data_IF_938444468768
#
_entry.id   IF_938444468768
#
_cell.length_a   1.000
_cell.length_b   1.000
_cell.length_c   1.000
_cell.angle_alpha   90.00
_cell.angle_beta   90.00
_cell.angle_gamma   90.00
#
_symmetry.space_group_name_H-M   'P 1'
#
loop_
_entity.id
_entity.type
_entity.pdbx_description
1 polymer ?
#
# COMPACT_ATOMS: atom_id res chain seq x y z
N UNK A 1 -12.60 -16.76 4.41
CA UNK A 1 -11.83 -16.63 3.61
C UNK A 1 -12.53 -16.69 1.95
N UNK A 2 -13.67 -17.84 2.05
CA UNK A 2 -14.11 -17.91 0.51
C UNK A 2 -15.21 -16.63 0.33
N UNK A 3 -15.62 -16.16 1.42
CA UNK A 3 -16.49 -15.13 1.30
C UNK A 3 -16.02 -13.70 1.45
N UNK A 4 -14.74 -13.78 2.25
CA UNK A 4 -14.67 -12.43 2.05
C UNK A 4 -13.44 -11.36 1.31
N UNK A 5 -14.26 -10.61 0.89
CA UNK A 5 -13.71 -9.72 0.17
C UNK A 5 -12.41 -8.52 0.86
N UNK A 6 -10.81 -9.03 0.28
CA UNK A 6 -9.95 -8.81 0.65
C UNK A 6 -9.74 -7.89 -0.77
N UNK A 7 -8.94 -6.73 -0.52
CA UNK A 7 -8.16 -5.78 -1.49
C UNK A 7 -6.50 -5.72 -0.98
N UNK A 8 -6.44 -5.84 -1.95
CA UNK A 8 -5.01 -4.99 -2.40
C UNK A 8 -4.64 -3.42 -2.78
N UNK A 9 -4.03 -2.73 -1.85
CA UNK A 9 -3.60 -1.10 -2.38
C UNK A 9 -2.09 -1.40 -2.47
N UNK A 10 -2.10 -0.75 -3.72
CA UNK A 10 -0.46 0.06 -3.58
C UNK A 10 -0.39 1.06 -5.14
N UNK A 11 0.35 2.18 -4.92
CA UNK A 11 0.99 3.57 -6.10
C UNK A 11 1.03 2.53 -7.29
N UNK A 12 1.27 3.22 -8.24
CA UNK A 12 2.11 2.82 -9.18
C UNK A 12 3.27 3.89 -9.56
N UNK A 13 3.42 3.35 -10.98
CA UNK A 13 4.82 4.12 -11.85
C UNK A 13 4.67 5.74 -11.94
N UNK A 14 5.88 6.59 -11.57
CA UNK A 14 5.59 7.84 -11.76
C UNK A 14 7.06 8.38 -12.76
N UNK A 15 7.16 9.04 -13.32
CA UNK A 15 8.44 9.63 -13.61
C UNK A 15 8.65 10.42 -12.84
N UNK A 16 10.23 10.70 -12.67
CA UNK A 16 11.11 11.80 -11.80
C UNK A 16 10.58 13.00 -12.05
N UNK A 17 10.24 13.56 -13.30
CA UNK A 17 9.93 14.99 -13.43
C UNK A 17 8.24 15.49 -12.62
N UNK A 18 7.67 14.44 -12.14
CA UNK A 18 6.32 14.61 -11.52
C UNK A 18 6.74 14.78 -9.38
N UNK A 19 8.33 14.48 -9.29
CA UNK A 19 8.44 15.11 -8.12
C UNK A 19 8.80 16.09 -7.86
N UNK A 20 8.02 16.14 -6.88
CA UNK A 20 7.64 18.17 -5.89
C UNK A 20 6.43 18.53 -6.52
N UNK A 21 5.09 17.48 -6.36
CA UNK A 21 3.83 17.55 -6.50
C UNK A 21 3.46 18.05 -8.34
N UNK A 22 4.82 18.15 -9.28
CA UNK A 22 4.60 17.94 -10.35
C UNK A 22 3.78 17.01 -11.30
N UNK A 23 3.18 16.33 -11.21
CA UNK A 23 2.43 15.17 -11.23
C UNK A 23 1.43 14.01 -10.40
N UNK A 24 0.78 13.01 -11.05
CA UNK A 24 0.40 12.26 -10.23
C UNK A 24 0.37 11.00 -10.49
N UNK A 25 0.64 9.89 -9.72
CA UNK A 25 0.34 8.50 -9.74
C UNK A 25 -0.56 8.12 -9.61
N UNK A 26 -0.80 6.71 -9.73
CA UNK A 26 -2.07 6.04 -9.65
C UNK A 26 -2.26 5.62 -8.12
N UNK A 27 -3.05 5.17 -7.86
CA UNK A 27 -3.45 4.50 -6.25
C UNK A 27 -4.86 3.36 -6.80
N UNK A 28 -4.01 2.19 -6.68
CA UNK A 28 -4.61 1.24 -7.44
C UNK A 28 -5.64 0.12 -5.73
N UNK A 29 -6.34 0.02 -6.42
CA UNK A 29 -7.10 -1.04 -5.47
C UNK A 29 -7.54 -2.39 -6.23
N UNK A 30 -7.38 -3.96 -6.26
CA UNK A 30 -7.26 -5.16 -6.45
C UNK A 30 -8.19 -6.18 -5.64
N UNK A 31 -9.82 -5.77 -5.84
CA UNK A 31 -10.58 -6.37 -4.86
C UNK A 31 -10.46 -8.27 -5.34
N UNK A 32 -10.40 -9.31 -4.11
CA UNK A 32 -10.66 -10.70 -4.28
C UNK A 32 -11.79 -11.09 -3.79
N UNK A 33 -12.53 -11.82 -4.06
CA UNK A 33 -13.15 -13.26 -3.32
C UNK A 33 -12.50 -14.27 -3.48
N UNK A 34 -11.93 -15.08 -2.60
CA UNK A 34 -11.12 -15.97 -2.56
C UNK A 34 -9.90 -15.97 -3.14
N UNK A 35 -9.99 -16.81 -4.53
CA UNK A 35 -8.86 -16.34 -5.58
C UNK A 35 -9.17 -15.73 -6.85
N UNK A 36 -10.83 -15.31 -6.74
CA UNK A 36 -10.96 -14.42 -8.20
C UNK A 36 -11.00 -13.22 -7.50
N UNK A 37 -10.22 -12.33 -8.48
CA UNK A 37 -10.17 -11.00 -9.06
C UNK A 37 -11.89 -10.67 -9.45
N UNK A 38 -12.24 -9.89 -8.54
CA UNK A 38 -14.03 -9.44 -8.78
C UNK A 38 -14.24 -7.56 -8.88
N UNK A 39 -13.30 -6.85 -8.36
CA UNK A 39 -13.39 -5.45 -9.08
C UNK A 39 -11.94 -4.72 -8.93
N UNK A 40 -11.24 -4.09 -9.26
CA UNK A 40 -10.77 -2.92 -9.42
C UNK A 40 -11.09 -1.64 -9.41
N UNK A 41 -10.46 -1.03 -8.48
CA UNK A 41 -10.78 0.67 -9.07
C UNK A 41 -9.23 1.36 -8.44
N UNK A 42 -9.65 2.64 -9.56
CA UNK A 42 -8.17 3.43 -9.92
C UNK A 42 -8.56 4.30 -9.06
N UNK A 43 -7.86 5.18 -8.25
CA UNK A 43 -8.12 6.90 -8.36
C UNK A 43 -5.96 7.17 -8.43
N UNK A 44 -5.92 8.57 -8.44
CA UNK A 44 -4.60 9.28 -8.55
C UNK A 44 -4.50 10.11 -7.29
N UNK A 45 -3.50 9.99 -7.04
CA UNK A 45 -2.67 10.79 -6.01
C UNK A 45 -1.78 11.96 -6.96
N UNK A 46 -1.49 13.42 -5.93
CA UNK A 46 -0.31 13.98 -6.03
C UNK A 46 1.07 13.63 -5.80
N UNK A 47 2.00 13.24 -6.65
CA UNK A 47 3.30 12.94 -6.39
C UNK A 47 3.62 14.14 -5.53
N UNK A 48 4.88 13.02 -4.00
CA UNK A 48 4.90 14.30 -2.89
C UNK A 48 3.76 14.44 -2.38
N UNK A 49 2.88 14.63 -2.64
CA UNK A 49 1.43 15.45 -2.33
C UNK A 49 0.71 15.15 -0.93
N UNK A 50 -0.34 15.12 -0.51
CA UNK A 50 -1.33 15.12 0.60
C UNK A 50 -2.35 14.97 0.53
N UNK A 51 -2.82 14.32 -0.32
CA UNK A 51 -4.16 13.57 -0.92
C UNK A 51 -4.08 12.25 -0.83
N UNK A 52 -3.11 11.47 -0.40
CA UNK A 52 -2.81 10.24 -0.52
C UNK A 52 -4.27 9.55 0.44
N UNK A 53 -4.57 9.67 1.45
CA UNK A 53 -5.21 9.55 2.52
C UNK A 53 -7.08 9.72 2.02
N UNK A 54 -6.91 10.71 1.47
CA UNK A 54 -8.17 10.89 1.12
C UNK A 54 -8.43 10.27 -0.45
N UNK A 55 -7.79 9.98 -1.27
CA UNK A 55 -8.21 9.30 -2.69
C UNK A 55 -8.38 7.94 -1.91
N UNK A 56 -7.15 7.15 -1.18
CA UNK A 56 -7.46 5.65 -0.47
C UNK A 56 -8.70 5.94 0.36
N UNK A 57 -9.65 6.64 0.62
CA UNK A 57 -11.11 6.86 1.36
C UNK A 57 -12.06 6.55 -0.02
N UNK A 58 -11.69 7.27 -1.23
CA UNK A 58 -12.53 7.15 -1.98
C UNK A 58 -12.33 5.40 -3.00
N UNK A 59 -11.53 5.23 -3.00
CA UNK A 59 -11.39 4.40 -3.50
C UNK A 59 -12.02 2.81 -3.13
N UNK A 60 -13.27 1.97 -4.05
CA UNK A 60 -13.93 0.69 -3.56
C UNK A 60 -12.85 -0.11 -2.88
N UNK A 61 -13.20 -0.57 -1.74
CA UNK A 61 -12.37 -1.67 -1.21
C UNK A 61 -13.18 -3.05 -0.60
N UNK A 62 -13.08 -3.62 -0.17
CA UNK A 62 -13.70 -4.77 0.43
C UNK A 62 -13.48 -4.49 2.01
N UNK A 63 -14.12 -5.89 2.47
CA UNK A 63 -14.25 -5.98 4.07
C UNK A 63 -12.55 -5.53 4.86
N UNK A 64 -11.38 -6.11 4.06
CA UNK A 64 -9.98 -5.84 4.33
C UNK A 64 -9.39 -5.41 3.56
N UNK A 65 -8.36 -4.34 3.76
CA UNK A 65 -7.48 -4.16 2.97
C UNK A 65 -5.63 -4.06 3.54
N UNK A 66 -5.28 -5.04 2.42
CA UNK A 66 -3.68 -4.85 2.55
C UNK A 66 -2.97 -3.70 1.54
N UNK A 67 -2.33 -2.79 2.19
CA UNK A 67 -1.57 -1.99 1.66
C UNK A 67 -0.16 -2.32 1.78
N UNK A 68 0.38 -2.14 0.10
CA UNK A 68 1.68 -2.39 0.24
C UNK A 68 2.90 -1.66 1.38
N UNK A 69 2.34 -0.32 1.13
CA UNK A 69 3.17 0.83 2.12
C UNK A 69 2.01 2.05 2.81
N UNK A 70 2.44 2.78 3.80
CA UNK A 70 1.64 3.41 4.19
C UNK A 70 2.11 5.38 3.86
N UNK A 71 3.18 4.90 3.07
CA UNK A 71 3.83 6.02 1.63
C UNK A 71 3.37 5.35 0.41
N UNK A 72 2.87 6.04 -0.10
CA UNK A 72 2.45 6.07 -1.39
C UNK A 72 3.10 7.29 -2.55
N UNK A 73 2.75 7.30 -3.99
CA UNK A 73 3.28 8.16 -4.87
C UNK A 73 4.71 9.06 -4.48
N UNK A 74 5.70 8.32 -4.06
CA UNK A 74 6.64 9.45 -3.59
C UNK A 74 6.42 9.37 -2.01
N UNK A 75 6.69 10.65 -1.54
CA UNK A 75 6.74 10.70 0.29
C UNK A 75 4.81 11.09 0.38
N UNK A 76 4.12 11.09 -0.71
CA UNK A 76 2.64 11.00 -0.04
C UNK A 76 2.68 10.07 0.49
N UNK A 77 1.06 9.82 1.21
CA UNK A 77 0.89 8.92 2.69
C UNK A 77 -0.60 8.47 2.79
N UNK A 78 -1.03 7.39 3.11
CA UNK A 78 -1.88 7.13 3.88
C UNK A 78 -2.16 6.74 5.34
N UNK A 79 -2.81 6.91 5.92
CA UNK A 79 -3.29 6.62 7.31
C UNK A 79 -4.81 6.21 6.89
N UNK A 80 -4.88 4.45 6.75
CA UNK A 80 -5.39 3.36 6.83
C UNK A 80 -6.43 3.09 7.89
N UNK A 81 -7.46 3.18 8.28
CA UNK A 81 -8.39 3.42 9.12
C UNK A 81 -9.40 1.89 8.51
N UNK A 82 -9.73 1.05 9.62
CA UNK A 82 -10.68 0.18 9.65
C UNK A 82 -10.35 -1.42 9.01
N UNK A 83 -10.05 -2.32 9.16
CA UNK A 83 -9.52 -3.51 9.26
C UNK A 83 -8.94 -3.60 7.68
N UNK A 84 -7.43 -3.23 8.21
CA UNK A 84 -6.72 -2.65 7.52
C UNK A 84 -5.49 -3.85 7.82
N UNK A 85 -4.43 -3.99 6.84
CA UNK A 85 -2.74 -5.39 7.26
C UNK A 85 -1.71 -4.03 6.16
N UNK A 86 -1.06 -2.59 6.99
CA UNK A 86 0.15 -2.64 6.12
C UNK A 86 1.28 -3.68 5.70
N UNK A 87 1.53 -3.87 5.09
CA UNK A 87 2.51 -5.44 4.49
C UNK A 87 3.58 -4.99 4.05
N UNK A 88 5.10 -5.31 4.73
CA UNK A 88 6.34 -4.89 3.84
C UNK A 88 6.70 -6.98 3.85
N UNK A 89 7.30 -6.70 2.59
CA UNK A 89 8.04 -8.25 2.69
C UNK A 89 9.22 -8.54 3.17
N UNK A 90 9.60 -7.01 3.70
CA UNK A 90 11.01 -7.05 4.58
C UNK A 90 10.92 -5.56 4.97
N UNK A 91 12.14 -5.70 5.73
CA UNK A 91 12.05 -4.34 6.52
C UNK A 91 12.37 -3.40 6.01
N UNK A 92 11.70 -2.16 6.54
CA UNK A 92 12.05 -0.70 5.48
C UNK A 92 13.00 -0.52 5.73
N UNK A 93 14.04 0.36 4.83
CA UNK A 93 15.32 1.24 5.92
C UNK A 93 14.82 2.97 6.37
N UNK A 94 14.35 2.55 7.77
CA UNK A 94 13.84 3.72 8.42
C UNK A 94 14.80 4.85 8.13
N UNK A 95 15.84 4.46 8.44
CA UNK A 95 16.98 5.48 8.32
C UNK A 95 17.34 6.12 7.11
N UNK A 96 16.87 5.98 5.86
CA UNK A 96 16.94 6.30 4.88
C UNK A 96 15.33 7.24 4.69
N UNK A 97 14.34 6.52 4.89
CA UNK A 97 12.90 7.29 4.89
C UNK A 97 13.26 8.56 5.82
N UNK A 98 13.78 8.39 7.39
CA UNK A 98 13.46 9.24 8.18
C UNK A 98 14.56 10.56 7.75
N UNK A 99 15.72 10.40 7.18
CA UNK A 99 16.37 11.57 6.56
C UNK A 99 16.02 11.93 5.72
N UNK A 100 15.25 11.61 4.52
CA UNK A 100 14.40 12.13 3.30
C UNK A 100 13.39 12.47 3.91
N UNK A 101 12.22 12.46 5.28
CA UNK A 101 11.14 13.05 5.87
C UNK A 101 12.09 14.13 6.60
N UNK A 102 12.78 14.32 7.25
CA UNK A 102 13.68 15.40 7.94
C UNK A 102 13.93 16.75 6.77
N UNK A 103 14.48 16.26 5.89
CA UNK A 103 15.28 17.16 5.15
C UNK A 103 13.86 17.53 3.74
N UNK A 104 13.35 16.66 3.36
CA UNK A 104 12.13 17.70 2.27
C UNK A 104 10.50 17.75 2.78
N UNK A 105 9.94 16.71 4.14
CA UNK A 105 8.72 16.79 4.25
C UNK A 105 8.64 16.53 6.12
N UNK A 106 9.00 17.34 6.56
CA UNK A 106 9.44 17.51 8.44
C UNK A 106 7.73 17.12 9.13
N UNK A 107 6.80 18.11 8.24
CA UNK A 107 5.27 18.03 8.24
C UNK A 107 4.92 16.56 8.98
N UNK A 108 5.24 15.51 7.61
CA UNK A 108 4.62 14.13 7.93
C UNK A 108 5.65 13.21 8.73
N UNK A 109 6.70 13.86 9.20
CA UNK A 109 7.59 12.75 9.61
C UNK A 109 6.84 12.03 10.51
N UNK A 110 6.27 12.65 11.64
CA UNK A 110 5.98 12.23 12.87
C UNK A 110 4.63 10.76 12.40
N UNK A 111 3.81 11.35 11.37
CA UNK A 111 2.70 10.44 11.74
C UNK A 111 3.21 9.05 10.67
N UNK A 112 4.33 9.23 9.40
CA UNK A 112 4.93 8.05 8.81
C UNK A 112 5.56 7.07 9.62
N UNK A 113 6.66 7.94 10.89
CA UNK A 113 7.53 7.36 11.33
C UNK A 113 6.97 6.37 12.72
N UNK A 114 5.74 6.88 13.32
CA UNK A 114 4.82 6.51 13.97
C UNK A 114 4.53 4.90 13.51
N UNK A 115 3.95 5.07 12.18
CA UNK A 115 3.41 3.66 11.76
C UNK A 115 4.99 2.89 11.42
N UNK A 116 5.92 3.26 10.84
CA UNK A 116 7.11 2.66 10.85
C UNK A 116 7.94 1.71 11.59
N UNK A 117 7.70 2.66 12.70
CA UNK A 117 8.17 2.24 13.89
C UNK A 117 7.09 0.91 15.17
N UNK A 118 6.21 1.20 14.79
CA UNK A 118 5.13 0.60 14.85
C UNK A 118 4.87 -1.09 14.36
N UNK A 119 5.66 -1.36 13.13
CA UNK A 119 5.80 -2.40 12.53
C UNK A 119 5.84 -3.82 13.06
N UNK A 120 5.47 -4.64 13.72
CA UNK A 120 5.44 -6.16 13.92
C UNK A 120 6.17 -7.50 13.14
N UNK A 121 7.01 -8.22 13.22
CA UNK A 121 7.67 -9.14 13.10
C UNK A 121 6.67 -10.54 12.64
N UNK A 122 6.27 -11.40 12.15
CA UNK A 122 5.48 -12.25 11.69
C UNK A 122 6.01 -13.47 11.01
N UNK A 123 6.42 -14.08 11.71
CA UNK A 123 6.29 -15.87 10.27
C UNK A 123 5.11 -15.97 9.41
N UNK A 124 5.51 -16.25 7.88
CA UNK A 124 4.95 -16.86 7.04
C UNK A 124 5.33 -17.85 6.54
N UNK A 125 4.07 -18.91 5.65
CA UNK A 125 5.13 -19.72 5.29
C UNK A 125 6.05 -19.09 4.00
N UNK A 126 5.99 -17.99 3.30
CA UNK A 126 6.58 -17.54 2.35
C UNK A 126 8.08 -16.74 3.28
N UNK A 127 7.61 -16.82 4.34
CA UNK A 127 9.19 -16.53 5.10
C UNK A 127 8.91 -14.83 6.08
N UNK A 128 9.28 -14.39 6.91
CA UNK A 128 9.37 -13.43 7.66
C UNK A 128 8.73 -12.19 6.80
N UNK A 129 7.66 -11.43 7.33
CA UNK A 129 6.89 -10.53 6.58
C UNK A 129 7.06 -9.47 8.04
N UNK A 130 6.78 -7.86 8.10
CA UNK A 130 6.88 -6.96 8.84
C UNK A 130 5.43 -6.63 8.57
N UNK A 131 4.43 -6.35 9.40
CA UNK A 131 2.94 -5.74 9.05
C UNK A 131 2.60 -4.60 10.55
N UNK A 132 1.91 -3.75 10.09
CA UNK A 132 1.39 -3.01 10.78
C UNK A 132 -0.47 -3.24 10.56
N UNK A 133 -1.19 -3.77 11.77
CA UNK A 133 -2.48 -3.67 11.35
C UNK A 133 -3.45 -3.47 12.50
N UNK A 134 -4.89 -3.33 12.61
CA UNK A 134 -5.95 -2.91 13.43
C UNK A 134 -6.16 -4.37 13.91
N UNK A 135 -6.40 -5.39 13.01
CA UNK A 135 -6.53 -6.65 13.01
C UNK A 135 -6.06 -7.11 14.20
N UNK A 136 -6.35 -8.44 14.85
CA UNK A 136 -5.54 -9.78 15.58
C UNK A 136 -5.00 -10.17 13.99
N UNK A 137 -3.51 -10.34 15.02
CA UNK A 137 -2.75 -10.69 14.26
C UNK A 137 -2.63 -12.17 13.79
N UNK A 138 -3.02 -12.58 14.51
CA UNK A 138 -3.31 -14.57 13.78
C UNK A 138 -4.30 -14.58 12.73
N UNK A 139 -5.50 -13.67 12.47
CA UNK A 139 -6.23 -13.80 11.31
C UNK A 139 -5.43 -12.64 10.58
N UNK A 140 -4.96 -11.53 10.59
CA UNK A 140 -3.49 -10.89 9.66
C UNK A 140 -2.92 -11.74 8.84
N UNK A 141 -2.36 -13.35 9.62
CA UNK A 141 -1.09 -14.03 9.32
C UNK A 141 -2.06 -14.80 8.63
N UNK A 142 -3.28 -14.90 8.66
CA UNK A 142 -4.01 -16.22 7.70
C UNK A 142 -4.45 -15.67 6.77
N UNK A 143 -5.07 -14.49 6.64
CA UNK A 143 -5.18 -13.38 5.17
C UNK A 143 -4.12 -13.41 4.42
N UNK A 144 -2.63 -12.98 4.99
CA UNK A 144 -1.68 -12.87 4.04
C UNK A 144 -1.25 -13.78 3.59
N UNK A 145 -1.12 -15.36 4.31
CA UNK A 145 -0.59 -16.60 3.66
C UNK A 145 -1.45 -17.16 2.83
N UNK A 146 -2.91 -17.24 2.98
CA UNK A 146 -4.00 -17.43 1.82
C UNK A 146 -3.62 -16.83 0.79
N UNK A 147 -2.97 -15.50 0.32
CA UNK A 147 -2.50 -14.57 -0.47
C UNK A 147 -1.43 -15.28 -0.96
N UNK A 148 -0.51 -15.47 -0.75
CA UNK A 148 0.48 -15.84 -0.31
C UNK A 148 0.77 -16.78 -1.38
N UNK A 149 -0.20 -16.76 -2.94
CA UNK A 149 0.25 -18.28 -3.70
C UNK A 149 1.59 -18.49 -4.11
N UNK A 150 2.36 -17.86 -4.73
CA UNK A 150 3.81 -18.18 -5.64
C UNK A 150 4.95 -17.57 -5.31
N UNK A 151 4.74 -16.41 -4.54
CA UNK A 151 5.48 -15.15 -3.59
C UNK A 151 5.12 -14.93 -2.85
N UNK A 152 6.23 -13.89 -1.95
CA UNK A 152 6.06 -13.85 -0.42
C UNK A 152 4.96 -12.76 -0.57
N UNK A 153 4.71 -11.80 -1.61
CA UNK A 153 3.76 -10.63 -1.46
C UNK A 153 2.14 -11.64 -2.01
N UNK A 154 1.26 -10.92 -0.86
CA UNK A 154 -0.02 -11.45 -1.48
C UNK A 154 -0.86 -10.92 -2.86
N UNK A 155 -0.76 -12.05 -3.37
CA UNK A 155 -2.10 -11.49 -4.85
C UNK A 155 -2.38 -10.57 -4.94
N UNK A 156 -3.28 -9.95 -3.66
CA UNK A 156 -4.71 -8.59 -4.40
C UNK A 156 -3.48 -7.44 -4.39
N UNK A 157 -2.16 -7.22 -3.69
CA UNK A 157 -1.03 -6.23 -4.02
C UNK A 157 0.21 -6.24 -4.86
N UNK A 158 0.13 -7.76 -5.25
CA UNK A 158 0.88 -7.93 -6.80
C UNK A 158 0.30 -7.17 -7.77
N UNK A 159 -1.29 -7.69 -7.66
CA UNK A 159 -2.04 -7.15 -8.90
C UNK A 159 -2.36 -6.27 -8.81
N UNK A 160 -2.31 -5.16 -7.64
CA UNK A 160 -2.86 -3.83 -7.58
C UNK A 160 -1.28 -2.90 -7.93
N UNK A 161 -0.21 -3.60 -7.70
CA UNK A 161 1.34 -2.83 -8.53
C UNK A 161 1.26 -3.66 -9.69
N UNK A 162 0.94 -4.66 -10.06
CA UNK A 162 1.42 -4.70 -11.84
C UNK A 162 0.03 -3.58 -12.65
N UNK A 163 -0.93 -3.42 -12.12
CA UNK A 163 -2.03 -2.51 -12.75
C UNK A 163 -1.64 -1.15 -12.38
N UNK A 164 -0.85 -0.75 -11.54
CA UNK A 164 -0.62 0.56 -11.38
C UNK A 164 0.59 0.80 -12.24
N UNK A 165 1.59 0.10 -12.10
CA UNK A 165 2.55 0.17 -13.03
C UNK A 165 2.50 0.19 -14.12
N UNK A 166 1.44 -0.33 -15.30
CA UNK A 166 1.19 -0.15 -16.29
C UNK A 166 0.12 0.79 -16.46
N UNK A 167 -0.79 1.76 -15.55
CA UNK A 167 -1.19 3.04 -15.86
C UNK A 167 -0.17 3.95 -15.80
N UNK A 168 0.79 3.63 -14.73
CA UNK A 168 1.83 5.39 -14.62
C UNK A 168 2.83 5.43 -15.63
N UNK A 169 2.53 4.36 -16.23
CA UNK A 169 3.64 4.08 -17.54
C UNK A 169 3.12 5.00 -18.70
N UNK A 170 1.90 4.19 -19.11
CA UNK A 170 1.14 5.00 -20.37
C UNK A 170 0.25 6.23 -19.88
N UNK A 171 -0.04 6.24 -18.78
CA UNK A 171 -0.78 7.91 -18.68
C UNK A 171 -0.07 8.90 -18.12
N UNK A 172 0.10 10.23 -19.36
CA UNK A 172 0.55 11.45 -19.02
C UNK A 172 -0.43 12.03 -18.70
N UNK A 173 -0.90 13.03 -17.19
CA UNK A 173 -0.79 13.97 -17.06
C UNK A 173 -0.84 15.01 -17.50
N UNK A 174 -0.98 15.90 -18.85
CA UNK A 174 -0.93 17.26 -19.10
C UNK A 174 -1.37 18.39 -18.11
#
# INVERSE_FOLDING_TARGET
MRELLVSGVDDGYFPISYKGKRGRAPLVSSTYKGMKLVDVDVEFITVDGDDGTEAYKRLRRGDVTILFSVIVGGFNYVIPEGNYIVFYARKPNICDIDNALRRYFPDRRERIMSFLNSLVQIPTKKGNVYVKTDLDLSLAKKIIEYYQVFTRYPEPIRTSHVIGRGIGQHISFS
#
